data_IF_278273840856
#
_entry.id   IF_278273840856
#
_cell.length_a   1.000
_cell.length_b   1.000
_cell.length_c   1.000
_cell.angle_alpha   90.00
_cell.angle_beta   90.00
_cell.angle_gamma   90.00
#
_symmetry.space_group_name_H-M   'P 1'
#
loop_
_entity.id
_entity.type
_entity.pdbx_description
1 polymer ?
#
# COMPACT_ATOMS: atom_id res chain seq x y z
N UNK A 1 -18.53 6.97 -28.09
CA UNK A 1 -18.27 6.13 -26.67
C UNK A 1 -16.96 7.00 -25.94
N UNK A 2 -17.71 7.62 -25.21
CA UNK A 2 -16.84 8.66 -23.89
C UNK A 2 -15.35 7.55 -23.57
N UNK A 3 -14.59 8.15 -23.71
CA UNK A 3 -13.25 7.81 -23.00
C UNK A 3 -13.62 7.50 -21.33
N UNK A 4 -13.63 6.90 -20.51
CA UNK A 4 -13.84 6.83 -19.19
C UNK A 4 -12.49 6.71 -19.37
N UNK A 5 -12.36 8.18 -18.79
CA UNK A 5 -11.03 8.73 -18.12
C UNK A 5 -10.53 7.60 -17.59
N UNK A 6 -9.76 6.67 -17.57
CA UNK A 6 -9.29 5.93 -16.48
C UNK A 6 -8.93 6.89 -14.98
N UNK A 7 -9.63 6.60 -14.31
CA UNK A 7 -9.59 7.57 -12.79
C UNK A 7 -8.25 7.22 -12.08
N UNK A 8 -7.55 6.52 -12.71
CA UNK A 8 -5.87 6.09 -12.18
C UNK A 8 -4.89 6.00 -13.59
N UNK A 9 -3.78 6.76 -13.20
CA UNK A 9 -2.92 7.07 -14.26
C UNK A 9 -1.95 5.50 -14.44
N UNK A 10 -1.79 5.48 -15.72
CA UNK A 10 -0.91 4.20 -15.71
C UNK A 10 0.30 3.40 -14.65
N UNK A 11 0.09 2.28 -14.46
CA UNK A 11 1.54 2.06 -13.47
C UNK A 11 2.19 0.79 -14.10
N UNK A 12 1.99 0.67 -15.42
CA UNK A 12 2.06 -0.80 -16.10
C UNK A 12 4.13 -0.57 -15.83
N UNK A 13 4.66 0.57 -16.04
CA UNK A 13 6.06 0.88 -16.40
C UNK A 13 6.54 1.32 -15.14
N UNK A 14 7.60 0.93 -14.58
CA UNK A 14 8.20 0.89 -13.22
C UNK A 14 9.48 2.30 -13.56
N UNK A 15 10.03 2.42 -14.83
CA UNK A 15 10.64 3.67 -15.32
C UNK A 15 9.34 4.82 -15.40
N UNK A 16 8.05 4.67 -15.93
CA UNK A 16 7.10 6.01 -16.42
C UNK A 16 5.96 5.36 -15.54
N UNK A 17 5.70 5.39 -14.02
CA UNK A 17 4.81 5.35 -13.17
C UNK A 17 4.17 6.97 -13.41
N UNK A 18 3.10 7.22 -14.05
CA UNK A 18 2.72 8.19 -13.88
C UNK A 18 1.31 8.06 -12.50
N UNK A 19 2.05 8.66 -11.69
CA UNK A 19 0.48 8.59 -10.38
C UNK A 19 1.02 7.63 -9.60
N UNK A 20 0.40 6.96 -8.37
CA UNK A 20 0.45 6.22 -7.17
C UNK A 20 0.97 4.37 -7.73
N UNK A 21 1.79 4.43 -6.63
CA UNK A 21 2.35 2.57 -6.84
C UNK A 21 1.25 2.52 -5.63
N UNK A 22 0.54 1.31 -5.38
CA UNK A 22 -1.13 0.96 -5.27
C UNK A 22 -0.28 0.01 -3.50
N UNK A 23 0.47 -0.64 -4.41
CA UNK A 23 1.07 -2.05 -3.41
C UNK A 23 2.72 -2.66 -3.97
N UNK A 24 3.15 -2.81 -2.80
CA UNK A 24 5.02 -3.20 -3.32
C UNK A 24 4.80 -4.89 -2.54
N UNK A 25 5.31 -5.79 -2.41
CA UNK A 25 5.81 -7.04 -2.58
C UNK A 25 7.08 -7.76 -2.46
N UNK A 26 7.55 -8.05 -1.33
CA UNK A 26 8.96 -8.60 -1.26
C UNK A 26 8.63 -10.02 -1.90
N UNK A 27 10.27 -10.76 -2.06
CA UNK A 27 10.77 -11.88 -1.77
C UNK A 27 9.99 -13.76 -0.67
N UNK A 28 9.47 -12.50 0.14
CA UNK A 28 8.88 -13.03 1.57
C UNK A 28 7.35 -13.46 1.82
N UNK A 29 6.76 -12.80 0.62
CA UNK A 29 5.29 -12.54 0.59
C UNK A 29 4.74 -11.58 1.16
N UNK A 30 5.45 -10.54 2.00
CA UNK A 30 4.61 -9.25 2.43
C UNK A 30 4.42 -8.41 1.55
N UNK A 31 3.57 -7.70 1.90
CA UNK A 31 2.97 -6.61 1.39
C UNK A 31 3.41 -5.08 1.64
N UNK A 32 3.15 -4.20 1.21
CA UNK A 32 3.75 -2.88 1.42
C UNK A 32 2.65 -1.83 0.48
N UNK A 33 2.44 -0.80 1.37
CA UNK A 33 1.67 0.56 0.78
C UNK A 33 2.68 1.68 1.02
N UNK A 34 2.89 2.14 0.00
CA UNK A 34 3.68 3.35 -0.13
C UNK A 34 3.72 4.60 0.69
N UNK A 35 4.16 5.01 1.89
CA UNK A 35 3.99 6.05 3.03
C UNK A 35 4.54 7.54 2.18
N UNK A 36 5.26 7.51 1.68
CA UNK A 36 5.94 8.49 0.65
C UNK A 36 6.88 8.18 -0.09
N UNK A 37 6.39 8.90 -1.35
CA UNK A 37 7.41 8.72 -2.85
C UNK A 37 7.72 10.07 -2.89
N UNK A 38 9.39 9.87 -3.87
CA UNK A 38 9.57 11.45 -4.52
C UNK A 38 9.98 10.93 -5.66
N UNK A 39 9.49 11.72 -6.33
CA UNK A 39 9.48 11.68 -8.22
C UNK A 39 10.31 12.78 -8.75
N UNK A 40 11.10 12.01 -9.94
CA UNK A 40 11.45 13.46 -10.46
C UNK A 40 11.21 13.43 -11.94
N UNK A 41 10.54 14.22 -12.67
CA UNK A 41 9.22 14.00 -13.95
C UNK A 41 8.28 12.70 -13.53
N UNK A 42 8.84 11.89 -14.41
CA UNK A 42 7.69 10.22 -14.12
C UNK A 42 8.46 9.29 -13.77
N UNK A 43 9.61 9.67 -13.38
CA UNK A 43 10.54 8.68 -12.73
C UNK A 43 10.12 8.65 -11.34
N UNK A 44 10.08 7.92 -10.47
CA UNK A 44 10.28 7.29 -8.97
C UNK A 44 11.65 6.89 -8.29
N UNK A 45 12.13 7.79 -7.87
CA UNK A 45 13.36 7.86 -7.61
C UNK A 45 13.45 7.93 -5.94
N UNK A 46 12.65 7.64 -5.23
CA UNK A 46 12.26 7.36 -3.52
C UNK A 46 11.06 6.33 -3.20
N UNK A 47 11.21 5.66 -2.29
CA UNK A 47 10.12 5.08 -1.78
C UNK A 47 10.18 5.12 -0.42
N UNK A 48 9.01 5.42 0.12
CA UNK A 48 9.02 5.03 1.72
C UNK A 48 7.66 4.16 2.20
N UNK A 49 7.88 2.53 2.76
CA UNK A 49 7.59 1.88 2.17
C UNK A 49 6.62 0.91 3.42
N UNK A 50 5.44 1.26 3.97
CA UNK A 50 4.72 0.94 5.22
C UNK A 50 4.09 -0.65 5.33
N UNK A 51 4.21 -0.99 6.12
CA UNK A 51 3.51 -2.92 6.43
C UNK A 51 2.57 -2.36 5.86
N UNK A 52 1.32 -3.48 4.90
CA UNK A 52 0.52 -3.09 4.37
C UNK A 52 -0.73 -3.35 5.67
N UNK A 53 -0.48 -4.82 6.41
CA UNK A 53 -1.39 -4.74 7.64
C UNK A 53 -1.25 -4.06 9.18
N UNK A 54 0.12 -3.19 9.27
CA UNK A 54 0.17 -1.76 10.32
C UNK A 54 -0.87 -0.70 9.58
N UNK A 55 -0.54 -0.36 7.87
CA UNK A 55 -1.53 0.38 7.42
C UNK A 55 -2.54 0.36 7.75
N UNK A 56 -3.03 -0.85 7.30
CA UNK A 56 -4.57 -1.28 7.12
C UNK A 56 -5.18 -1.19 8.70
N UNK A 57 -4.67 -1.59 9.90
CA UNK A 57 -4.73 -1.65 11.27
C UNK A 57 -5.18 -0.19 12.00
N UNK A 58 -4.36 0.54 11.47
CA UNK A 58 -4.83 1.67 11.96
C UNK A 58 -5.48 3.41 11.15
N UNK A 59 -5.59 2.45 9.71
CA UNK A 59 -6.53 3.11 9.24
C UNK A 59 -8.37 2.72 9.42
N UNK A 60 -8.54 1.30 9.68
CA UNK A 60 -9.46 0.31 10.33
C UNK A 60 -10.61 0.76 11.31
N UNK A 61 -9.93 1.80 12.08
CA UNK A 61 -10.73 2.71 13.48
C UNK A 61 -11.73 3.26 12.69
N UNK A 62 -12.44 3.11 11.38
CA UNK A 62 -13.66 3.48 11.44
C UNK A 62 -14.57 1.95 10.42
N UNK A 63 -14.40 1.04 10.97
CA UNK A 63 -15.09 -0.19 10.51
C UNK A 63 -16.48 -0.30 10.87
N UNK A 64 -17.63 -0.26 9.99
CA UNK A 64 -19.21 -0.46 10.33
C UNK A 64 -19.43 -1.27 10.69
N UNK A 65 -20.56 -1.03 11.19
CA UNK A 65 -21.01 -1.92 12.49
C UNK A 65 -21.31 -3.52 11.97
N UNK A 66 -21.04 -3.45 10.64
CA UNK A 66 -21.67 -5.34 10.24
C UNK A 66 -20.22 -6.20 9.87
N UNK A 67 -18.73 -5.03 10.07
CA UNK A 67 -17.90 -5.72 9.85
C UNK A 67 -17.33 -6.17 11.54
N UNK A 68 -18.05 -5.35 12.74
CA UNK A 68 -17.95 -5.85 14.24
C UNK A 68 -18.30 -7.38 14.25
N UNK A 69 -19.76 -7.30 13.71
CA UNK A 69 -20.43 -8.60 14.18
C UNK A 69 -20.16 -9.38 13.16
N UNK A 70 -18.95 -9.44 12.22
CA UNK A 70 -18.60 -10.67 11.11
C UNK A 70 -17.40 -11.50 11.83
N UNK A 71 -16.60 -10.32 12.26
CA UNK A 71 -15.33 -10.79 13.32
C UNK A 71 -14.96 -10.07 14.73
N UNK A 72 -16.35 -10.33 15.35
CA UNK A 72 -16.46 -10.02 16.95
C UNK A 72 -15.87 -10.93 17.41
N UNK A 73 -15.73 -11.94 16.89
CA UNK A 73 -15.33 -13.28 17.97
C UNK A 73 -13.41 -13.82 17.08
N UNK A 74 -13.15 -13.17 16.04
CA UNK A 74 -12.04 -13.61 15.43
C UNK A 74 -10.88 -12.42 15.85
N UNK A 75 -9.81 -13.54 15.72
CA UNK A 75 -7.79 -12.52 16.59
C UNK A 75 -8.35 -10.92 15.04
N UNK A 76 -7.97 -9.82 15.53
CA UNK A 76 -7.52 -8.76 14.46
C UNK A 76 -6.79 -9.34 13.23
N UNK A 77 -5.97 -9.97 13.29
CA UNK A 77 -5.21 -10.51 12.18
C UNK A 77 -6.20 -10.91 10.57
N UNK A 78 -7.47 -11.23 10.96
CA UNK A 78 -8.20 -12.50 10.10
C UNK A 78 -9.15 -11.19 9.02
N UNK A 79 -10.26 -10.08 9.80
CA UNK A 79 -9.85 -8.98 8.74
C UNK A 79 -8.95 -7.86 8.76
N UNK A 80 -7.84 -7.85 8.43
CA UNK A 80 -6.89 -7.39 8.15
C UNK A 80 -5.88 -8.00 6.78
N UNK A 81 -5.90 -9.34 7.12
CA UNK A 81 -6.17 -10.03 6.15
C UNK A 81 -6.94 -10.12 4.87
N UNK A 82 -8.32 -10.34 5.06
CA UNK A 82 -9.07 -10.23 4.31
C UNK A 82 -9.11 -8.89 3.30
N UNK A 83 -9.15 -8.08 4.18
CA UNK A 83 -9.33 -6.58 3.46
C UNK A 83 -7.84 -6.27 2.95
N UNK A 84 -6.97 -6.89 3.01
CA UNK A 84 -5.63 -6.93 1.91
C UNK A 84 -5.68 -7.90 0.91
N UNK A 85 -6.07 -8.96 0.99
CA UNK A 85 -6.48 -9.81 -0.32
C UNK A 85 -7.74 -9.03 -1.19
N UNK A 86 -8.45 -8.84 -0.64
CA UNK A 86 -9.58 -8.00 -1.46
C UNK A 86 -8.86 -6.81 -1.96
N UNK A 87 -8.15 -6.38 -1.82
CA UNK A 87 -7.00 -5.05 -2.44
C UNK A 87 -6.49 -5.56 -3.42
N UNK A 88 -5.73 -6.96 -2.89
CA UNK A 88 -4.62 -7.20 -3.94
C UNK A 88 -5.79 -7.71 -5.36
N UNK A 89 -6.90 -8.84 -5.10
CA UNK A 89 -8.01 -9.09 -5.82
C UNK A 89 -8.17 -7.76 -6.87
N UNK A 90 -8.57 -6.94 -5.87
CA UNK A 90 -9.28 -5.61 -6.88
C UNK A 90 -8.17 -5.19 -7.87
N UNK A 91 -6.63 -4.94 -6.82
CA UNK A 91 -6.08 -4.52 -8.40
C UNK A 91 -4.99 -5.70 -9.38
N UNK A 92 -5.91 -6.90 -9.24
CA UNK A 92 -5.59 -7.71 -10.24
C UNK A 92 -6.67 -7.26 -11.19
N UNK A 93 -7.54 -7.35 -10.66
CA UNK A 93 -9.00 -7.45 -11.61
C UNK A 93 -9.09 -5.97 -12.84
N UNK A 94 -8.47 -4.81 -11.94
CA UNK A 94 -8.45 -4.09 -12.60
C UNK A 94 -6.82 -4.07 -13.67
N UNK A 95 -6.22 -4.92 -13.62
CA UNK A 95 -4.72 -5.50 -14.60
C UNK A 95 -4.03 -3.98 -13.75
N UNK A 96 -3.62 -3.80 -12.68
CA UNK A 96 -2.95 -2.58 -11.98
C UNK A 96 -1.14 -3.88 -11.54
N UNK A 97 -0.13 -3.35 -11.88
CA UNK A 97 1.17 -3.85 -11.52
C UNK A 97 1.20 -3.96 -10.22
N UNK A 98 1.21 -5.13 -8.99
CA UNK A 98 2.11 -4.93 -7.92
C UNK A 98 3.54 -5.11 -8.04
N UNK A 99 4.53 -3.80 -7.73
CA UNK A 99 5.86 -4.11 -8.23
C UNK A 99 6.08 -4.85 -6.98
N UNK A 100 7.37 -5.83 -7.12
CA UNK A 100 8.63 -6.33 -6.40
C UNK A 100 9.37 -5.15 -5.48
N UNK A 101 9.88 -5.03 -4.01
CA UNK A 101 11.07 -4.19 -3.61
C UNK A 101 12.34 -4.56 -4.87
N UNK A 102 12.68 -5.48 -4.97
CA UNK A 102 13.74 -6.01 -5.75
C UNK A 102 13.55 -5.25 -6.94
N UNK A 103 12.43 -5.25 -7.59
CA UNK A 103 12.30 -4.31 -9.15
C UNK A 103 11.98 -3.03 -9.06
N UNK A 104 11.89 -2.89 -8.29
CA UNK A 104 12.00 -1.38 -7.58
C UNK A 104 13.34 -0.79 -7.82
N UNK A 105 13.85 -1.15 -6.46
CA UNK A 105 15.86 -1.59 -6.45
C UNK A 105 16.77 -1.53 -7.55
N UNK A 106 16.17 -2.33 -8.67
CA UNK A 106 16.87 -2.89 -9.95
C UNK A 106 16.83 -1.65 -10.51
N UNK A 107 15.69 -0.64 -10.58
CA UNK A 107 15.10 0.28 -11.77
C UNK A 107 16.00 1.25 -11.10
N UNK A 108 16.65 1.88 -10.14
CA UNK A 108 17.38 2.75 -9.63
C UNK A 108 16.60 2.86 -8.25
N UNK A 109 15.37 2.86 -7.73
CA UNK A 109 14.41 3.53 -7.02
C UNK A 109 15.28 3.01 -5.43
N UNK A 110 15.54 4.17 -4.77
CA UNK A 110 15.69 3.75 -3.11
C UNK A 110 14.66 3.70 -2.85
N UNK A 111 14.56 2.49 -2.43
CA UNK A 111 13.20 1.72 -1.18
C UNK A 111 13.83 2.23 0.28
N UNK A 112 13.24 2.30 1.22
CA UNK A 112 13.37 2.50 2.43
C UNK A 112 11.61 2.03 2.95
N UNK A 113 12.15 1.61 4.28
CA UNK A 113 10.86 1.36 5.15
C UNK A 113 10.00 2.13 6.27
N UNK A 114 9.12 2.43 6.42
CA UNK A 114 8.88 3.08 7.60
C UNK A 114 9.16 2.58 8.54
N UNK A 115 9.67 3.14 9.75
CA UNK A 115 9.94 2.32 10.81
C UNK A 115 8.80 2.33 12.35
N UNK A 116 7.89 1.48 12.35
CA UNK A 116 6.77 1.67 13.17
C UNK A 116 6.53 1.58 14.83
N UNK A 117 8.29 1.06 14.89
CA UNK A 117 8.78 1.27 16.52
C UNK A 117 9.21 2.72 16.95
N UNK A 118 9.32 3.62 15.83
CA UNK A 118 9.85 4.70 16.06
C UNK A 118 8.55 6.29 16.03
N UNK A 119 7.72 5.83 16.52
CA UNK A 119 6.56 6.77 16.25
C UNK A 119 7.01 7.86 17.80
N UNK A 120 7.35 9.29 17.51
CA UNK A 120 7.25 9.77 18.13
C UNK A 120 5.97 9.63 19.21
N UNK A 121 5.72 9.36 20.13
CA UNK A 121 4.64 9.78 21.06
C UNK A 121 4.85 11.23 21.37
N UNK A 122 3.86 12.34 20.55
CA UNK A 122 4.17 13.40 21.51
C UNK A 122 3.63 13.11 22.79
N UNK A 123 4.71 13.13 23.63
CA UNK A 123 3.99 13.65 25.21
C UNK A 123 3.38 14.76 24.70
N UNK A 124 1.42 14.40 24.48
CA UNK A 124 0.79 15.40 25.21
C UNK A 124 0.77 15.75 26.52
N UNK A 125 1.66 16.40 26.87
CA UNK A 125 2.15 17.02 28.21
C UNK A 125 0.89 16.86 29.23
N UNK A 126 0.89 16.46 30.14
CA UNK A 126 0.67 16.62 31.31
C UNK A 126 0.49 18.28 31.76
#
# INVERSE_FOLDING_TARGET
>A
MEEVEARWKSNQDVNNIQGLIDLVTDEYGNYYTPYKTTNQGSKLTEVVLCHALYDNAFSMVFLQDEWKEVYKFSHLGEPLVDTLNAHIASLNESGRVIFSVKKLIENGTQVSFYKITSYKTQNKGK
#
